data_IF_055912346432
#
_entry.id   IF_055912346432
#
_cell.length_a   1.000
_cell.length_b   1.000
_cell.length_c   1.000
_cell.angle_alpha   90.00
_cell.angle_beta   90.00
_cell.angle_gamma   90.00
#
_symmetry.space_group_name_H-M   'P 1'
#
loop_
_entity.id
_entity.type
_entity.pdbx_description
1 polymer ?
#
# COMPACT_ATOMS: atom_id res chain seq x y z
N UNK A 1 12.58 0.42 21.40
CA UNK A 1 11.82 -0.22 20.36
C UNK A 1 12.30 0.54 18.94
N UNK A 2 11.72 -0.15 18.20
CA UNK A 2 12.01 -0.29 16.45
C UNK A 2 11.27 0.76 16.26
N UNK A 3 11.87 2.12 15.17
CA UNK A 3 10.96 3.44 14.68
C UNK A 3 10.88 2.76 13.16
N UNK A 4 9.57 2.82 12.78
CA UNK A 4 9.60 2.12 11.76
C UNK A 4 8.65 3.41 10.68
N UNK A 5 9.11 4.04 9.62
CA UNK A 5 8.16 5.31 8.47
C UNK A 5 7.77 4.12 7.71
N UNK A 6 6.48 4.58 8.03
CA UNK A 6 5.22 4.13 7.10
C UNK A 6 4.47 4.98 5.92
N UNK A 7 4.60 4.52 4.85
CA UNK A 7 3.39 5.38 3.88
C UNK A 7 2.57 4.71 3.25
N UNK A 8 1.35 5.20 4.01
CA UNK A 8 -0.08 4.95 3.72
C UNK A 8 -1.02 5.97 2.86
N UNK A 9 -1.08 5.98 1.61
CA UNK A 9 -1.87 7.01 1.32
C UNK A 9 -3.58 7.34 2.20
N UNK A 10 -3.94 6.02 2.01
CA UNK A 10 -5.49 5.97 2.93
C UNK A 10 -5.44 5.29 4.46
N UNK A 11 -5.48 6.40 5.38
CA UNK A 11 -5.66 5.77 6.35
C UNK A 11 -7.04 6.39 7.24
N UNK A 12 -7.83 5.68 8.05
CA UNK A 12 -8.98 6.37 8.85
C UNK A 12 -9.33 5.05 9.95
N UNK A 13 -9.56 5.70 11.20
CA UNK A 13 -10.84 4.65 12.16
C UNK A 13 -11.86 4.57 11.37
N UNK A 14 -12.68 3.52 11.76
CA UNK A 14 -13.67 2.97 11.79
C UNK A 14 -14.19 3.32 10.39
N UNK A 15 -13.49 2.64 9.33
CA UNK A 15 -13.92 2.79 7.85
C UNK A 15 -13.21 1.55 7.22
N UNK A 16 -13.96 1.07 6.13
CA UNK A 16 -13.50 -0.26 5.88
C UNK A 16 -12.19 -0.42 4.16
N UNK A 17 -12.27 -1.36 3.98
CA UNK A 17 -11.24 -1.36 2.64
C UNK A 17 -9.86 -0.80 3.30
N UNK A 18 -9.02 0.24 2.12
CA UNK A 18 -8.01 0.35 2.48
C UNK A 18 -7.18 1.53 3.73
N UNK A 19 -8.21 2.18 3.85
CA UNK A 19 -8.35 3.59 5.03
C UNK A 19 -8.52 2.50 6.30
N UNK A 20 -9.43 1.91 6.28
CA UNK A 20 -9.48 0.95 7.65
C UNK A 20 -8.55 -0.32 7.87
N UNK A 21 -7.64 -0.83 6.57
CA UNK A 21 -6.76 -1.05 7.05
C UNK A 21 -5.49 -1.28 7.31
N UNK A 22 -5.08 0.21 6.80
CA UNK A 22 -3.89 1.08 7.35
C UNK A 22 -3.72 1.15 8.50
N UNK A 23 -5.17 1.75 9.68
CA UNK A 23 -5.61 2.02 10.68
C UNK A 23 -5.27 1.06 11.37
N UNK A 24 -5.81 -0.85 11.15
CA UNK A 24 -5.29 -1.73 12.10
C UNK A 24 -4.35 -2.16 11.94
N UNK A 25 -3.37 -1.85 10.78
CA UNK A 25 -2.19 -1.85 10.56
C UNK A 25 -1.29 -0.94 11.80
N UNK A 26 -1.92 -0.20 11.64
CA UNK A 26 -0.77 1.10 12.94
C UNK A 26 -1.25 0.57 14.02
N UNK A 27 -2.48 0.84 14.22
CA UNK A 27 -2.72 0.46 15.89
C UNK A 27 -2.23 -0.89 16.87
N UNK A 28 -1.87 -2.37 15.42
CA UNK A 28 -1.23 -3.08 16.62
C UNK A 28 0.18 -3.22 16.46
N UNK A 29 0.86 -2.55 15.34
CA UNK A 29 2.61 -2.35 15.18
C UNK A 29 2.40 -1.24 16.16
N UNK A 30 2.39 -0.15 16.51
CA UNK A 30 2.41 0.81 17.82
C UNK A 30 2.09 0.46 19.05
N UNK A 31 1.85 -1.19 19.32
CA UNK A 31 2.51 -1.71 20.76
C UNK A 31 3.70 -2.00 20.60
N UNK A 32 4.61 -2.23 19.51
CA UNK A 32 5.71 -2.70 19.57
C UNK A 32 6.64 -1.86 18.69
N UNK A 33 6.78 -0.89 18.19
CA UNK A 33 7.12 0.02 17.60
C UNK A 33 6.26 1.22 17.89
N UNK A 34 7.54 2.48 17.17
CA UNK A 34 7.40 3.60 17.15
C UNK A 34 7.31 3.90 15.98
N UNK A 35 5.98 4.56 15.21
CA UNK A 35 5.57 5.11 14.18
C UNK A 35 5.74 6.39 13.69
N UNK A 36 5.81 6.20 12.61
CA UNK A 36 5.95 7.91 11.52
C UNK A 36 5.41 7.44 10.11
N UNK A 37 4.05 8.05 10.39
CA UNK A 37 2.93 7.64 9.94
C UNK A 37 3.02 8.78 8.18
N UNK A 38 3.00 8.62 6.90
CA UNK A 38 2.79 9.65 6.00
C UNK A 38 1.63 9.32 5.65
N UNK A 39 0.89 10.18 5.35
CA UNK A 39 -0.21 10.17 5.00
C UNK A 39 -1.59 11.34 4.21
N UNK A 40 -2.32 10.77 3.53
CA UNK A 40 -2.65 12.02 2.84
C UNK A 40 -3.63 12.75 4.04
N UNK A 41 -4.49 13.77 3.93
CA UNK A 41 -4.85 14.30 4.60
C UNK A 41 -6.40 14.47 4.67
N UNK A 42 -7.37 14.16 4.02
CA UNK A 42 -8.57 13.48 4.16
C UNK A 42 -9.26 13.34 5.47
N UNK A 43 -8.70 12.41 6.38
CA UNK A 43 -9.04 11.79 7.35
C UNK A 43 -8.53 12.47 8.35
N UNK A 44 -7.73 13.27 8.48
CA UNK A 44 -6.89 14.07 9.50
C UNK A 44 -7.65 14.04 10.82
N UNK A 45 -9.20 14.95 11.38
CA UNK A 45 -9.53 15.46 12.22
C UNK A 45 -10.10 13.87 12.85
N UNK A 46 -10.65 12.57 11.80
CA UNK A 46 -10.86 11.43 12.48
C UNK A 46 -9.54 10.55 13.14
N UNK A 47 -8.17 10.79 12.67
CA UNK A 47 -7.59 10.23 13.09
C UNK A 47 -6.83 10.82 14.46
N UNK A 48 -6.65 12.73 14.35
CA UNK A 48 -6.34 13.08 15.52
C UNK A 48 -6.85 12.82 16.77
N UNK A 49 -9.02 13.07 16.33
CA UNK A 49 -9.29 12.34 17.53
C UNK A 49 -9.28 11.14 18.62
N UNK A 50 -9.08 10.29 17.40
CA UNK A 50 -8.87 8.98 17.94
C UNK A 50 -7.81 8.23 18.46
N UNK A 51 -6.59 9.13 18.16
CA UNK A 51 -5.33 8.71 18.67
C UNK A 51 -4.98 9.09 20.71
N UNK A 52 -5.62 9.90 20.77
CA UNK A 52 -5.55 10.38 21.81
C UNK A 52 -6.24 9.03 23.12
N UNK A 53 -7.22 8.13 22.69
CA UNK A 53 -7.97 7.03 23.03
C UNK A 53 -7.60 6.13 22.96
N UNK A 54 -6.29 5.65 22.27
CA UNK A 54 -5.38 4.62 22.20
C UNK A 54 -4.16 4.53 23.23
N UNK A 55 -4.14 3.32 24.09
CA UNK A 55 -2.95 2.97 25.08
C UNK A 55 -1.75 3.39 24.17
N UNK A 56 -1.59 2.95 23.21
CA UNK A 56 -0.02 3.22 22.17
C UNK A 56 -0.49 4.48 21.13
N UNK A 57 -1.45 5.26 21.40
CA UNK A 57 -1.71 6.52 20.38
C UNK A 57 -0.34 7.67 20.08
N UNK A 58 0.08 7.42 21.85
CA UNK A 58 1.59 8.12 21.76
C UNK A 58 2.65 7.64 20.84
N UNK A 59 2.47 6.12 20.38
CA UNK A 59 3.55 5.89 19.49
C UNK A 59 3.42 6.21 17.67
N UNK A 60 2.81 7.01 17.53
CA UNK A 60 1.50 7.08 16.31
C UNK A 60 2.11 8.30 16.23
N UNK A 61 3.40 8.61 14.84
CA UNK A 61 3.10 10.10 14.65
C UNK A 61 2.59 10.54 13.23
N UNK A 62 1.82 11.35 12.74
CA UNK A 62 1.55 11.82 11.32
C UNK A 62 1.54 12.71 11.12
N UNK A 63 2.44 12.38 9.56
CA UNK A 63 2.69 13.70 8.42
C UNK A 63 2.06 13.59 7.59
N UNK A 64 1.22 14.70 7.86
CA UNK A 64 -0.23 14.89 6.61
C UNK A 64 0.24 15.72 5.01
N UNK A 65 0.18 14.93 4.04
CA UNK A 65 0.87 15.42 2.43
C UNK A 65 -0.44 15.35 1.80
N UNK A 66 -1.52 16.48 2.14
CA UNK A 66 -2.65 16.73 1.66
C UNK A 66 -2.49 17.16 -0.05
N UNK A 67 -3.54 16.56 -0.60
CA UNK A 67 -4.02 17.12 -2.09
C UNK A 67 -5.02 17.56 -2.01
N UNK A 68 -5.43 18.39 -3.48
CA UNK A 68 -6.65 19.20 -3.77
C UNK A 68 -8.34 18.17 -3.61
N UNK A 69 -9.59 18.97 -3.55
CA UNK A 69 -10.57 17.72 -3.32
C UNK A 69 -10.97 17.37 -4.84
N UNK A 70 -10.36 17.66 -5.38
CA UNK A 70 -10.28 17.64 -6.96
C UNK A 70 -9.76 15.93 -7.22
N UNK A 71 -8.61 15.92 -6.46
CA UNK A 71 -7.87 14.90 -6.95
C UNK A 71 -8.65 13.81 -5.69
N UNK A 72 -8.64 14.29 -4.81
CA UNK A 72 -9.48 13.01 -3.77
C UNK A 72 -10.65 12.59 -4.72
N UNK A 73 -11.54 13.63 -4.72
CA UNK A 73 -12.56 13.31 -5.67
C UNK A 73 -12.62 12.09 -6.67
N UNK A 74 -11.15 12.14 -7.40
CA UNK A 74 -10.77 11.27 -8.27
C UNK A 74 -10.50 9.78 -7.89
N UNK A 75 -9.62 9.97 -6.89
CA UNK A 75 -9.42 8.95 -5.72
C UNK A 75 -10.25 7.88 -5.92
N UNK A 76 -11.72 8.86 -5.17
CA UNK A 76 -12.97 8.18 -5.18
C UNK A 76 -14.33 7.36 -5.91
N UNK A 77 -13.35 7.84 -7.04
CA UNK A 77 -14.45 7.66 -8.58
C UNK A 77 -13.38 6.44 -9.15
N UNK A 78 -13.93 5.09 -8.30
CA UNK A 78 -13.19 3.99 -9.30
C UNK A 78 -13.37 4.06 -10.86
N UNK A 79 -11.86 3.63 -11.36
CA UNK A 79 -11.81 3.64 -12.62
C UNK A 79 -11.31 5.28 -13.41
N UNK A 80 -11.32 6.24 -12.66
CA UNK A 80 -10.61 7.69 -12.88
C UNK A 80 -9.05 7.61 -12.94
N UNK A 81 -8.66 6.73 -14.42
CA UNK A 81 -7.61 6.92 -14.62
C UNK A 81 -5.96 7.95 -14.37
N UNK A 82 -7.20 8.84 -14.33
CA UNK A 82 -6.47 10.40 -14.48
C UNK A 82 -5.40 10.81 -12.33
N UNK A 83 -5.90 10.04 -11.51
CA UNK A 83 -6.25 9.88 -10.57
C UNK A 83 -4.03 9.53 -9.80
N UNK A 84 -4.02 8.27 -11.15
CA UNK A 84 -2.50 7.82 -10.82
C UNK A 84 -1.29 8.95 -11.24
N UNK A 85 -1.96 9.42 -12.12
CA UNK A 85 -0.35 10.64 -12.51
C UNK A 85 -0.23 11.47 -10.61
N UNK A 86 -1.70 12.21 -10.33
CA UNK A 86 -1.76 12.57 -8.90
C UNK A 86 -0.82 12.59 -8.27
N UNK A 87 -1.48 10.77 -8.09
CA UNK A 87 -1.05 9.50 -6.85
C UNK A 87 0.77 9.66 -6.91
N UNK A 88 0.97 9.73 -8.60
CA UNK A 88 2.42 9.50 -8.56
C UNK A 88 3.16 10.34 -7.88
N UNK A 89 2.76 11.78 -8.32
CA UNK A 89 3.68 13.27 -7.73
C UNK A 89 3.20 12.96 -6.24
N UNK A 90 2.43 12.48 -5.59
CA UNK A 90 1.92 12.31 -4.02
C UNK A 90 3.03 11.55 -3.51
N UNK A 91 3.84 10.54 -4.10
CA UNK A 91 4.87 9.37 -3.90
C UNK A 91 5.63 10.02 -4.00
N UNK A 92 6.40 10.87 -4.93
CA UNK A 92 7.12 11.52 -4.89
C UNK A 92 7.51 12.35 -3.78
N UNK A 93 6.62 12.97 -3.85
CA UNK A 93 6.58 13.99 -2.10
C UNK A 93 6.56 13.58 -0.94
N UNK A 94 5.73 12.51 -0.97
CA UNK A 94 5.95 11.61 0.30
C UNK A 94 7.51 11.35 0.32
N UNK A 95 8.11 10.81 -0.46
CA UNK A 95 9.72 10.28 -0.56
C UNK A 95 10.43 11.50 -0.12
N UNK A 96 10.53 12.77 -0.29
CA UNK A 96 10.72 13.46 0.00
C UNK A 96 10.42 13.98 1.36
N UNK A 97 9.70 14.09 1.98
CA UNK A 97 8.90 13.71 3.18
C UNK A 97 9.96 13.02 3.93
N UNK A 98 9.74 11.64 3.72
CA UNK A 98 10.48 10.49 4.71
C UNK A 98 11.93 10.97 4.65
N UNK A 99 12.37 11.46 3.58
CA UNK A 99 14.17 11.66 3.61
C UNK A 99 14.26 12.90 4.52
N UNK A 100 13.11 14.35 4.87
CA UNK A 100 13.76 15.06 6.04
C UNK A 100 13.36 14.74 7.21
N UNK A 101 11.95 13.38 7.42
CA UNK A 101 11.96 12.76 8.82
C UNK A 101 13.15 12.22 8.96
N UNK A 102 13.52 11.30 8.04
CA UNK A 102 14.85 10.24 8.45
C UNK A 102 16.34 11.22 8.85
N UNK A 103 16.18 12.71 8.36
CA UNK A 103 17.29 13.23 8.74
C UNK A 103 16.69 14.19 9.85
N UNK A 104 15.99 14.14 10.74
CA UNK A 104 15.57 14.65 11.84
C UNK A 104 15.74 13.23 13.01
N UNK A 105 14.85 12.56 12.56
CA UNK A 105 14.43 11.21 13.45
C UNK A 105 15.23 9.97 13.42
N UNK A 106 15.95 8.69 14.53
CA UNK A 106 15.74 7.64 14.19
C UNK A 106 14.69 6.82 13.72
N UNK A 107 15.19 6.86 12.39
CA UNK A 107 14.56 5.41 11.87
C UNK A 107 15.41 3.89 11.25
N UNK A 108 14.64 2.91 11.83
CA UNK A 108 15.49 1.57 11.72
C UNK A 108 14.61 1.59 10.29
N UNK A 109 13.40 1.46 9.86
CA UNK A 109 12.95 0.55 8.93
C UNK A 109 12.03 1.17 7.94
N UNK A 110 11.56 1.31 6.67
CA UNK A 110 10.96 1.97 5.72
C UNK A 110 9.79 0.87 5.11
N UNK A 111 8.73 1.35 5.46
CA UNK A 111 7.13 0.37 4.68
C UNK A 111 6.57 0.91 3.74
N UNK A 112 6.69 0.90 2.98
CA UNK A 112 5.56 1.25 1.45
C UNK A 112 4.43 -0.10 2.12
N UNK A 113 3.20 0.53 2.69
CA UNK A 113 1.84 -0.24 3.15
C UNK A 113 0.81 -0.15 2.02
N UNK A 114 0.55 1.15 1.92
CA UNK A 114 -0.69 1.01 0.85
C UNK A 114 -0.06 3.07 -0.21
N UNK A 115 -1.31 2.17 -1.03
CA UNK A 115 -2.34 1.42 -1.45
C UNK A 115 -1.76 0.43 -2.20
N UNK A 116 -2.59 -0.83 -2.26
CA UNK A 116 -2.16 -2.38 -1.96
C UNK A 116 -1.60 -2.82 -3.56
N UNK A 117 -2.17 -1.94 -4.68
CA UNK A 117 -1.78 -2.17 -6.03
C UNK A 117 0.07 -2.38 -6.24
N UNK A 118 0.30 -3.42 -6.90
CA UNK A 118 1.66 -3.38 -7.67
C UNK A 118 1.84 -2.44 -7.94
N UNK A 119 1.41 -1.66 -8.80
CA UNK A 119 1.53 -0.40 -10.74
C UNK A 119 1.98 0.43 -10.08
N UNK A 120 2.06 0.81 -9.03
CA UNK A 120 1.89 2.43 -7.90
C UNK A 120 3.06 2.09 -6.68
N UNK A 121 4.65 1.77 -6.63
CA UNK A 121 5.21 0.96 -5.85
C UNK A 121 6.07 2.03 -4.92
N UNK A 122 5.18 3.53 -5.19
CA UNK A 122 5.87 4.71 -4.93
C UNK A 122 7.24 5.04 -4.80
N UNK A 123 8.12 5.86 -4.12
CA UNK A 123 9.74 5.59 -4.84
C UNK A 123 10.69 5.85 -3.11
N UNK A 124 9.97 4.97 -2.36
CA UNK A 124 10.39 4.83 -0.36
C UNK A 124 11.89 4.33 -0.20
N UNK A 125 11.54 3.08 -1.83
CA UNK A 125 12.55 1.95 -2.00
C UNK A 125 14.08 2.79 -2.82
N UNK A 126 14.06 4.26 -2.81
CA UNK A 126 15.52 4.64 -3.07
C UNK A 126 15.59 5.46 -2.37
N UNK A 127 15.12 4.91 -0.85
CA UNK A 127 16.16 5.53 0.17
C UNK A 127 17.20 4.26 0.83
N UNK A 128 18.66 4.95 0.90
CA UNK A 128 19.77 4.03 0.82
C UNK A 128 19.96 3.81 2.55
N UNK A 129 20.43 2.47 2.60
CA UNK A 129 21.26 2.54 4.52
C UNK A 129 20.10 2.28 5.05
N UNK A 130 18.63 1.68 4.57
CA UNK A 130 17.86 1.47 5.67
C UNK A 130 17.01 0.32 5.27
N UNK A 131 16.85 -0.63 5.92
CA UNK A 131 15.45 -1.89 5.37
C UNK A 131 14.69 -1.44 4.74
N UNK A 132 14.34 -1.97 3.41
CA UNK A 132 13.20 -1.58 2.89
C UNK A 132 11.92 -2.61 2.95
N UNK A 133 10.65 -1.96 3.06
CA UNK A 133 9.35 -3.50 3.41
C UNK A 133 8.27 -2.80 2.32
N UNK A 134 7.98 -3.79 1.59
CA UNK A 134 6.67 -3.47 0.87
C UNK A 134 5.62 -4.45 0.80
N UNK A 135 4.82 -3.95 1.13
CA UNK A 135 3.25 -4.90 1.28
C UNK A 135 2.33 -4.26 2.26
N UNK A 136 1.44 -5.01 2.34
CA UNK A 136 0.91 -6.13 1.49
C UNK A 136 0.96 -5.74 -0.16
N UNK A 137 0.71 -6.24 -1.20
CA UNK A 137 1.39 -6.33 -2.37
C UNK A 137 -0.26 -6.99 -3.15
N UNK A 138 -1.03 -6.09 -3.73
CA UNK A 138 -2.28 -6.59 -4.29
C UNK A 138 -2.29 -6.55 -6.03
N UNK A 139 -3.37 -6.99 -6.79
CA UNK A 139 -3.62 -6.50 -7.93
C UNK A 139 -2.98 -7.45 -8.98
N UNK A 140 -2.06 -8.43 -8.46
CA UNK A 140 -1.41 -9.51 -9.52
C UNK A 140 -2.03 -10.37 -10.25
N UNK A 141 -3.60 -10.61 -9.68
CA UNK A 141 -4.25 -12.11 -9.81
C UNK A 141 -4.67 -11.34 -10.95
N UNK A 142 -5.14 -12.57 -12.20
CA UNK A 142 -5.42 -12.83 -13.04
C UNK A 142 -7.05 -12.91 -12.83
N UNK A 143 -7.83 -12.29 -14.22
CA UNK A 143 -9.21 -12.54 -14.38
C UNK A 143 -9.43 -14.24 -14.69
N UNK A 144 -9.87 -14.99 -13.51
CA UNK A 144 -9.92 -16.58 -14.28
C UNK A 144 -11.15 -16.67 -15.41
N UNK A 145 -10.79 -17.25 -16.77
CA UNK A 145 -11.29 -17.67 -17.51
C UNK A 145 -12.47 -18.68 -17.53
N UNK A 146 -12.75 -19.66 -16.60
CA UNK A 146 -13.80 -20.22 -16.47
C UNK A 146 -14.92 -19.27 -16.39
N UNK A 147 -14.97 -17.67 -15.40
CA UNK A 147 -15.79 -16.79 -15.57
C UNK A 147 -16.62 -16.42 -16.68
N UNK A 148 -15.71 -16.75 -17.88
CA UNK A 148 -15.95 -15.97 -18.82
C UNK A 148 -16.65 -16.81 -20.08
N UNK A 149 -17.23 -18.14 -19.34
CA UNK A 149 -17.91 -19.03 -20.21
C UNK A 149 -19.15 -18.44 -19.73
N UNK A 150 -20.32 -18.41 -21.40
CA UNK A 150 -21.65 -17.81 -21.62
C UNK A 150 -21.44 -16.14 -21.55
N UNK A 151 -20.06 -15.65 -21.44
CA UNK A 151 -20.41 -14.30 -21.93
C UNK A 151 -19.90 -13.67 -22.77
N UNK A 152 -20.52 -12.17 -23.33
CA UNK A 152 -20.54 -11.83 -24.67
C UNK A 152 -18.83 -12.07 -25.18
N UNK A 153 -18.74 -12.00 -26.38
CA UNK A 153 -17.68 -11.86 -27.03
C UNK A 153 -16.09 -10.70 -26.62
N UNK A 154 -17.13 -9.60 -26.85
CA UNK A 154 -16.67 -7.94 -26.14
C UNK A 154 -16.23 -8.23 -24.77
N UNK A 155 -16.50 -9.00 -23.94
CA UNK A 155 -16.28 -9.23 -22.56
C UNK A 155 -14.97 -10.50 -22.42
N UNK A 156 -15.07 -11.25 -23.37
CA UNK A 156 -14.20 -12.36 -23.39
C UNK A 156 -12.97 -11.56 -24.10
N UNK A 157 -12.92 -10.57 -24.53
CA UNK A 157 -11.94 -10.02 -25.21
C UNK A 157 -11.16 -9.32 -24.50
N UNK A 158 -12.12 -8.29 -23.54
CA UNK A 158 -11.69 -7.24 -22.76
C UNK A 158 -10.87 -7.73 -21.62
N UNK A 159 -11.51 -9.20 -21.21
CA UNK A 159 -10.40 -9.69 -19.66
C UNK A 159 -9.40 -10.62 -20.19
N UNK A 160 -9.31 -11.18 -21.60
CA UNK A 160 -7.69 -11.65 -21.83
C UNK A 160 -6.73 -10.08 -22.51
N UNK A 161 -7.47 -9.60 -23.11
CA UNK A 161 -6.50 -8.14 -23.03
C UNK A 161 -5.73 -7.72 -21.57
N UNK A 162 -6.63 -7.34 -20.86
CA UNK A 162 -6.43 -7.13 -19.57
C UNK A 162 -5.41 -8.33 -19.17
N UNK A 163 -5.38 -9.06 -18.74
CA UNK A 163 -5.07 -10.36 -18.41
C UNK A 163 -3.48 -10.03 -18.92
N UNK A 164 -3.31 -9.95 -19.94
CA UNK A 164 -2.28 -10.12 -21.00
C UNK A 164 -1.40 -8.55 -20.56
N UNK A 165 -2.19 -7.52 -20.61
CA UNK A 165 -1.30 -6.40 -19.83
C UNK A 165 -0.91 -6.51 -18.42
N UNK A 166 -1.95 -7.09 -17.22
CA UNK A 166 -1.45 -7.40 -16.53
C UNK A 166 -0.13 -8.35 -16.29
N UNK A 167 0.05 -8.96 -16.66
CA UNK A 167 1.50 -9.84 -17.01
C UNK A 167 2.36 -9.39 -17.56
N UNK A 168 2.31 -8.60 -18.41
CA UNK A 168 3.30 -7.73 -19.24
C UNK A 168 3.73 -6.39 -18.09
N UNK A 169 2.63 -5.90 -17.39
CA UNK A 169 3.47 -4.72 -16.63
C UNK A 169 4.30 -5.68 -15.21
N UNK A 170 3.45 -6.34 -14.68
CA UNK A 170 4.08 -7.62 -13.87
C UNK A 170 5.83 -7.57 -14.58
N UNK A 171 6.02 -8.18 -15.62
CA UNK A 171 6.93 -8.79 -15.67
C UNK A 171 8.28 -7.12 -16.64
N UNK A 172 7.52 -6.30 -16.82
CA UNK A 172 8.00 -5.26 -17.93
C UNK A 172 8.40 -4.23 -17.15
N UNK A 173 7.86 -3.95 -16.22
CA UNK A 173 7.46 -2.56 -15.39
C UNK A 173 8.98 -2.05 -14.51
N UNK A 174 9.56 -1.19 -15.02
CA UNK A 174 11.18 -0.88 -14.27
C UNK A 174 10.62 -0.24 -13.19
N UNK A 175 9.52 0.42 -12.80
CA UNK A 175 9.50 1.25 -11.58
C UNK A 175 9.04 -0.45 -10.63
N UNK A 176 8.48 -0.92 -10.97
CA UNK A 176 7.67 -2.23 -10.07
C UNK A 176 9.43 -3.51 -9.76
N UNK A 177 9.34 -3.36 -10.66
CA UNK A 177 11.37 -4.19 -11.10
C UNK A 177 12.18 -4.04 -10.23
N UNK A 178 12.15 -2.39 -10.00
CA UNK A 178 13.22 -2.05 -9.00
C UNK A 178 12.84 -1.96 -7.51
N UNK A 179 11.78 -1.57 -7.33
CA UNK A 179 11.00 -1.73 -6.02
C UNK A 179 10.63 -2.84 -5.60
N UNK A 180 10.65 -4.09 -6.30
CA UNK A 180 10.58 -5.15 -5.67
C UNK A 180 12.04 -5.80 -5.60
N UNK A 181 13.15 -5.70 -6.37
CA UNK A 181 14.43 -6.01 -5.99
C UNK A 181 14.79 -5.46 -5.30
N UNK A 182 14.67 -4.02 -4.58
CA UNK A 182 15.23 -3.39 -3.65
C UNK A 182 14.31 -3.63 -2.59
N UNK A 183 13.35 -4.38 -1.91
CA UNK A 183 12.95 -4.70 -1.32
C UNK A 183 13.73 -5.66 -0.10
N UNK A 184 14.16 -5.48 1.42
CA UNK A 184 14.37 -6.70 1.78
C UNK A 184 13.37 -7.45 2.31
N UNK A 185 11.97 -7.45 2.27
CA UNK A 185 10.55 -7.98 2.52
C UNK A 185 10.06 -7.28 1.74
N UNK A 186 9.54 -8.65 1.07
CA UNK A 186 8.04 -8.70 0.48
C UNK A 186 7.18 -9.60 0.99
N UNK A 187 5.83 -8.46 1.13
CA UNK A 187 4.56 -9.25 1.53
C UNK A 187 3.78 -9.31 0.79
N UNK A 188 3.28 -10.48 0.28
CA UNK A 188 1.76 -10.42 -0.29
C UNK A 188 0.55 -10.59 -0.19
N UNK A 189 -0.68 -9.66 -0.46
CA UNK A 189 -1.51 -9.85 0.05
C UNK A 189 -2.44 -10.99 0.15
N UNK A 190 -2.41 -11.78 -1.13
CA UNK A 190 -3.11 -13.16 -1.31
C UNK A 190 -1.65 -13.89 -2.02
N UNK A 191 -2.49 -15.26 -2.13
CA UNK A 191 -1.44 -16.63 -2.76
C UNK A 191 -0.94 -16.06 -4.13
N UNK A 192 -1.76 -15.96 -5.07
CA UNK A 192 -1.80 -15.14 -6.60
C UNK A 192 -0.88 -14.21 -6.93
N UNK A 193 -0.83 -13.39 -5.43
CA UNK A 193 0.54 -12.15 -6.23
C UNK A 193 1.97 -13.11 -5.28
N UNK A 194 2.50 -13.79 -4.43
CA UNK A 194 3.09 -14.49 -4.14
C UNK A 194 3.63 -15.46 -5.43
N UNK A 195 2.64 -16.10 -6.29
CA UNK A 195 2.97 -17.31 -7.37
C UNK A 195 3.54 -15.93 -8.22
N UNK A 196 2.76 -14.83 -8.19
CA UNK A 196 3.15 -14.01 -9.38
C UNK A 196 4.53 -13.54 -9.06
N UNK A 197 4.99 -13.13 -8.21
CA UNK A 197 6.04 -12.48 -7.68
C UNK A 197 7.30 -13.49 -8.01
N UNK A 198 7.18 -14.76 -7.13
CA UNK A 198 8.08 -15.64 -7.63
C UNK A 198 8.30 -16.01 -9.19
N UNK A 199 7.48 -16.92 -9.55
CA UNK A 199 7.26 -16.75 -11.50
C UNK A 199 7.84 -16.07 -11.37
N UNK A 200 7.42 -14.38 -12.19
CA UNK A 200 7.93 -13.82 -12.90
C UNK A 200 9.21 -12.57 -12.47
N UNK A 201 9.33 -12.70 -11.17
CA UNK A 201 10.80 -11.93 -10.89
C UNK A 201 11.47 -12.75 -10.33
N UNK A 202 11.26 -14.45 -9.67
CA UNK A 202 12.28 -14.84 -9.40
C UNK A 202 12.78 -14.21 -7.36
N UNK A 203 11.58 -13.96 -7.01
CA UNK A 203 11.90 -13.80 -5.42
C UNK A 203 10.73 -13.72 -4.87
N UNK A 204 11.50 -14.20 -3.39
CA UNK A 204 10.55 -14.54 -2.32
C UNK A 204 9.79 -13.69 -2.03
N UNK A 205 7.88 -13.78 -0.92
CA UNK A 205 7.71 -12.77 -0.25
C UNK A 205 6.84 -13.60 0.73
N UNK A 206 6.51 -13.44 1.74
CA UNK A 206 5.46 -13.66 2.87
C UNK A 206 4.05 -13.28 2.51
N UNK A 207 3.30 -14.68 2.78
CA UNK A 207 2.05 -13.90 2.84
C UNK A 207 1.42 -13.20 4.09
N UNK A 208 0.70 -12.33 3.73
CA UNK A 208 -0.27 -11.68 5.16
C UNK A 208 -1.38 -11.01 4.19
N UNK A 209 -2.32 -11.33 4.67
CA UNK A 209 -3.26 -11.07 4.47
C UNK A 209 -3.39 -9.44 4.94
N UNK A 210 -3.94 -8.58 4.32
CA UNK A 210 -4.00 -7.18 4.53
C UNK A 210 -4.91 -6.93 5.30
N UNK A 211 -6.44 -7.70 5.99
CA UNK A 211 -7.46 -7.47 6.69
C UNK A 211 -7.11 -8.55 7.35
N UNK A 212 -7.42 -8.34 9.15
CA UNK A 212 -7.93 -9.25 10.01
C UNK A 212 -8.96 -8.89 10.30
N UNK A 213 -9.66 -10.23 11.32
CA UNK A 213 -10.38 -10.22 12.88
C UNK A 213 -9.99 -9.96 13.90
N UNK A 214 -10.87 -9.32 14.86
CA UNK A 214 -10.75 -9.13 16.18
C UNK A 214 -10.80 -10.51 16.65
N UNK A 215 -10.34 -11.16 17.33
CA UNK A 215 -10.42 -12.33 18.26
C UNK A 215 -12.07 -12.73 18.93
N UNK A 216 -12.07 -11.40 19.25
CA UNK A 216 -13.02 -11.19 20.19
C UNK A 216 -14.93 -11.21 19.42
N UNK A 217 -15.25 -10.82 17.99
CA UNK A 217 -15.61 -10.85 17.20
C UNK A 217 -16.11 -12.27 16.47
N UNK A 218 -15.09 -13.66 16.92
CA UNK A 218 -15.27 -14.95 16.44
C UNK A 218 -15.96 -15.59 17.79
N UNK A 219 -16.38 -15.01 18.59
CA UNK A 219 -17.15 -15.53 19.94
C UNK A 219 -19.08 -15.10 19.77
#
# INVERSE_FOLDING_TARGET
MLNIIINAYACSPNMGSEPGMAWDWFINLAKHCELHIITEGEFKEKIETALPTLPQGKNMHFYYNPVSDEIRKMCWNQGDWRFYKYYKQWQWKTYEMAKDIIAKQKIDIIHQLNMIGFREPGYLWKIENKPFVWGPIGGMKQFPEAYLQGSGIKMQVFNKLKNKINIYQIKHDKRVHRALTKADLLISSIPDSYYAIKKYKHLESVIIPETGCFKSELL
#
